data_IF_995945585471
#
_entry.id   IF_995945585471
#
_cell.length_a   1.000
_cell.length_b   1.000
_cell.length_c   1.000
_cell.angle_alpha   90.00
_cell.angle_beta   90.00
_cell.angle_gamma   90.00
#
_symmetry.space_group_name_H-M   'P 1'
#
loop_
_entity.id
_entity.type
_entity.pdbx_description
1 polymer ?
#
# COMPACT_ATOMS: atom_id res chain seq x y z
N UNK A 1 17.96 -5.79 -2.30
CA UNK A 1 17.20 -5.85 -0.92
C UNK A 1 15.81 -6.69 -1.61
N UNK A 2 14.98 -7.52 -0.93
CA UNK A 2 13.91 -8.27 -0.89
C UNK A 2 12.65 -7.23 -0.65
N UNK A 3 11.95 -7.42 -1.21
CA UNK A 3 10.68 -6.67 -1.42
C UNK A 3 9.70 -6.06 -0.35
N UNK A 4 9.57 -5.71 0.37
CA UNK A 4 8.84 -5.39 1.05
C UNK A 4 7.28 -6.06 1.21
N UNK A 5 6.74 -5.99 -0.02
CA UNK A 5 5.37 -6.34 0.33
C UNK A 5 5.37 -8.00 0.17
N UNK A 6 6.14 -8.74 0.81
CA UNK A 6 6.80 -10.05 0.59
C UNK A 6 5.91 -10.97 -0.52
N UNK A 7 6.35 -10.58 -1.76
CA UNK A 7 6.14 -11.04 -3.23
C UNK A 7 7.39 -12.28 -3.43
N UNK A 8 8.34 -12.11 -2.70
CA UNK A 8 9.56 -12.81 -2.68
C UNK A 8 10.41 -12.44 -3.64
N UNK A 9 10.25 -11.19 -4.37
CA UNK A 9 10.95 -10.73 -5.62
C UNK A 9 11.72 -9.87 -4.97
N UNK A 10 13.01 -9.23 -6.16
CA UNK A 10 13.78 -7.87 -5.74
C UNK A 10 13.08 -7.09 -5.05
N UNK A 11 13.05 -5.47 -4.59
CA UNK A 11 12.68 -4.47 -5.02
C UNK A 11 12.87 -3.78 -5.87
N UNK A 12 13.54 -4.07 -6.68
CA UNK A 12 13.55 -3.57 -8.11
C UNK A 12 12.70 -4.04 -9.08
N UNK A 13 13.02 -5.68 -9.53
CA UNK A 13 11.91 -6.26 -10.03
C UNK A 13 10.30 -6.31 -9.88
N UNK A 14 10.37 -5.54 -8.31
CA UNK A 14 8.88 -5.76 -7.93
C UNK A 14 8.07 -4.10 -8.00
N UNK A 15 8.30 -3.42 -6.68
CA UNK A 15 7.78 -2.24 -6.37
C UNK A 15 8.50 -0.78 -6.90
N UNK A 16 9.92 -1.17 -6.96
CA UNK A 16 10.65 0.00 -7.07
C UNK A 16 10.18 0.45 -8.85
N UNK A 17 9.34 -0.33 -9.99
CA UNK A 17 9.26 0.35 -11.04
C UNK A 17 7.78 1.37 -11.26
N UNK A 18 6.72 1.06 -10.23
CA UNK A 18 6.19 1.55 -9.73
C UNK A 18 6.20 2.69 -8.91
N UNK A 19 7.18 2.82 -8.03
CA UNK A 19 7.73 4.00 -6.96
C UNK A 19 8.08 5.32 -8.01
N UNK A 20 9.25 4.73 -8.92
CA UNK A 20 9.38 5.50 -9.57
C UNK A 20 9.09 6.06 -10.86
N UNK A 21 7.69 5.51 -10.81
CA UNK A 21 6.76 6.37 -12.20
C UNK A 21 6.59 5.57 -13.44
N UNK A 22 7.98 4.70 -13.52
CA UNK A 22 8.07 4.02 -14.97
C UNK A 22 7.63 3.17 -15.44
N UNK A 23 6.36 2.51 -14.23
CA UNK A 23 5.11 1.92 -14.66
C UNK A 23 3.88 2.18 -13.92
N UNK A 24 2.69 1.72 -14.19
CA UNK A 24 1.65 1.58 -13.32
C UNK A 24 1.27 -0.09 -12.80
N UNK A 25 0.54 0.07 -11.71
CA UNK A 25 0.24 -1.19 -11.03
C UNK A 25 -0.87 -1.61 -12.41
N UNK A 26 -0.46 -2.97 -12.54
CA UNK A 26 -1.33 -3.35 -13.44
C UNK A 26 -2.85 -3.75 -12.92
N UNK A 27 -3.12 -4.55 -11.85
CA UNK A 27 -3.50 -4.36 -11.18
C UNK A 27 -4.22 -4.18 -9.76
N UNK A 28 -5.22 -4.30 -8.83
CA UNK A 28 -5.83 -3.48 -7.53
C UNK A 28 -4.79 -4.09 -6.54
N UNK A 29 -4.46 -5.79 -6.69
CA UNK A 29 -3.55 -5.92 -6.08
C UNK A 29 -2.12 -5.55 -6.05
N UNK A 30 -1.61 -5.54 -7.21
CA UNK A 30 -0.53 -5.19 -7.59
C UNK A 30 -0.31 -3.85 -6.67
N UNK A 31 -1.31 -2.91 -7.04
CA UNK A 31 -1.32 -1.52 -6.17
C UNK A 31 -1.44 -1.48 -4.75
N UNK A 32 -2.17 -2.30 -4.14
CA UNK A 32 -2.01 -2.76 -2.45
C UNK A 32 -0.51 -2.90 -2.16
N UNK A 33 -0.29 -3.64 -3.23
CA UNK A 33 1.58 -4.71 -2.84
C UNK A 33 2.18 -3.55 -2.68
N UNK A 34 2.46 -2.62 -3.68
CA UNK A 34 3.33 -1.28 -4.10
C UNK A 34 3.08 -0.12 -2.55
N UNK A 35 1.29 0.00 -2.62
CA UNK A 35 1.43 0.96 -1.72
C UNK A 35 1.86 0.57 0.12
N UNK A 36 1.45 -0.89 0.59
CA UNK A 36 2.10 -1.48 1.72
C UNK A 36 4.00 -1.54 1.40
N UNK A 37 4.48 -1.72 0.49
CA UNK A 37 5.54 -1.25 0.34
C UNK A 37 6.58 0.03 0.45
N UNK A 38 5.73 1.12 0.44
CA UNK A 38 5.64 2.93 0.14
C UNK A 38 5.52 3.25 1.92
N UNK A 39 4.51 2.37 2.47
CA UNK A 39 4.63 2.62 3.96
C UNK A 39 5.76 1.99 4.53
N UNK A 40 6.42 0.78 3.93
CA UNK A 40 7.77 0.32 4.99
C UNK A 40 9.05 1.45 3.70
N UNK A 41 9.15 1.81 3.16
CA UNK A 41 10.32 2.41 2.58
C UNK A 41 9.85 3.95 2.96
N UNK A 42 9.22 4.60 3.83
CA UNK A 42 8.57 5.97 3.71
C UNK A 42 8.26 6.45 2.33
N UNK A 43 7.56 6.44 1.73
CA UNK A 43 7.09 7.01 0.56
C UNK A 43 5.96 7.49 -0.01
N UNK A 44 5.59 9.09 0.71
CA UNK A 44 4.56 9.64 0.74
C UNK A 44 3.68 9.68 -0.48
N UNK A 45 4.92 10.17 -0.92
CA UNK A 45 4.48 11.09 -2.39
C UNK A 45 3.89 9.98 -3.58
N UNK A 46 4.17 8.62 -3.36
CA UNK A 46 3.81 7.62 -4.17
C UNK A 46 2.31 7.42 -3.91
N UNK A 47 2.55 7.10 -2.18
CA UNK A 47 0.86 7.09 -1.42
C UNK A 47 0.02 7.94 -1.78
N UNK A 48 0.22 9.54 -2.25
CA UNK A 48 -0.46 10.36 -1.92
C UNK A 48 -1.51 10.06 -4.11
N UNK A 49 -0.27 10.03 -4.91
CA UNK A 49 -0.22 9.88 -6.37
C UNK A 49 -1.09 8.58 -6.51
N UNK A 50 -1.43 7.77 -5.75
CA UNK A 50 -1.93 6.66 -5.72
C UNK A 50 -3.46 6.51 -4.83
N UNK A 51 -3.70 7.41 -4.52
CA UNK A 51 -5.04 7.77 -3.78
C UNK A 51 -5.81 8.75 -4.86
N UNK A 52 -7.17 8.24 -5.13
CA UNK A 52 -7.91 8.47 -6.02
C UNK A 52 -8.42 9.90 -5.61
N UNK A 53 -7.62 11.06 -6.86
CA UNK A 53 -7.84 12.46 -6.64
C UNK A 53 -9.22 13.10 -6.01
N UNK A 54 -10.00 12.88 -6.21
CA UNK A 54 -11.05 13.41 -4.94
C UNK A 54 -11.08 12.99 -3.57
N UNK A 55 -10.10 12.08 -3.28
CA UNK A 55 -9.79 11.75 -1.15
C UNK A 55 -8.55 12.31 -1.39
N UNK A 56 -7.74 12.86 -2.22
CA UNK A 56 -6.59 13.42 -2.07
C UNK A 56 -6.66 14.29 -0.96
N UNK A 57 -7.17 15.40 -0.94
CA UNK A 57 -7.58 16.46 0.08
C UNK A 57 -7.77 16.02 1.50
N UNK A 58 -8.06 14.89 1.55
CA UNK A 58 -8.44 14.13 2.96
C UNK A 58 -6.93 13.44 3.58
N UNK A 59 -5.63 13.21 2.64
CA UNK A 59 -4.96 12.83 2.95
C UNK A 59 -3.52 13.78 3.03
N UNK A 60 -2.50 13.59 4.26
CA UNK A 60 -1.40 14.64 3.84
C UNK A 60 -0.30 14.20 3.44
N UNK A 61 0.72 14.51 2.83
CA UNK A 61 1.73 13.79 2.15
C UNK A 61 2.58 13.14 3.82
N UNK A 62 2.82 14.91 4.30
CA UNK A 62 3.49 14.57 5.43
C UNK A 62 3.19 13.33 5.99
N UNK A 63 2.03 13.63 6.63
CA UNK A 63 0.87 12.48 7.23
C UNK A 63 1.81 11.26 6.86
N UNK A 64 1.13 11.19 5.83
CA UNK A 64 1.52 9.47 5.44
C UNK A 64 3.13 8.79 5.23
N UNK A 65 4.03 9.85 5.08
CA UNK A 65 5.75 9.99 5.11
C UNK A 65 5.89 9.72 6.50
N UNK A 66 5.61 10.31 7.47
CA UNK A 66 5.80 9.94 8.79
C UNK A 66 5.21 8.64 9.28
N UNK A 67 3.88 8.85 8.85
CA UNK A 67 3.34 7.11 9.50
C UNK A 67 3.82 5.98 8.92
N UNK A 68 4.64 5.74 7.96
CA UNK A 68 5.66 5.11 7.28
C UNK A 68 7.46 4.84 8.05
N UNK A 69 7.81 5.99 8.69
CA UNK A 69 9.11 6.29 9.29
C UNK A 69 8.63 5.98 10.89
N UNK A 70 7.70 5.64 11.50
CA UNK A 70 7.55 5.89 12.95
C UNK A 70 6.59 4.37 13.48
N UNK A 71 6.16 3.27 12.10
CA UNK A 71 6.09 2.04 11.97
C UNK A 71 6.72 1.07 11.47
N UNK A 72 7.62 0.21 11.90
CA UNK A 72 8.22 -0.54 11.11
C UNK A 72 7.16 -1.88 10.74
N UNK A 73 6.81 -1.33 9.48
CA UNK A 73 6.03 -2.22 8.39
C UNK A 73 6.49 -4.00 7.75
N UNK A 74 6.43 -4.83 8.72
CA UNK A 74 7.54 -6.52 8.53
C UNK A 74 6.85 -7.29 7.78
N UNK A 75 5.46 -7.33 7.04
CA UNK A 75 4.78 -8.31 6.77
C UNK A 75 3.71 -7.86 5.63
N UNK A 76 3.23 -8.54 5.08
CA UNK A 76 2.08 -8.27 4.17
C UNK A 76 1.54 -9.63 3.89
N UNK A 77 0.31 -9.86 3.95
CA UNK A 77 -0.60 -11.65 3.77
C UNK A 77 -1.40 -10.84 2.98
N UNK A 78 -1.90 -11.33 1.68
CA UNK A 78 -2.78 -10.97 1.13
C UNK A 78 -4.10 -12.30 1.34
N UNK A 79 -5.22 -12.01 1.99
CA UNK A 79 -6.27 -13.02 2.22
C UNK A 79 -7.08 -13.47 1.21
N UNK A 80 -7.53 -12.53 0.79
CA UNK A 80 -8.54 -12.58 -0.58
C UNK A 80 -8.36 -11.52 -1.22
N UNK A 81 -9.45 -11.75 -2.67
CA UNK A 81 -9.25 -10.75 -3.57
C UNK A 81 -10.99 -10.64 -4.23
N UNK A 82 -11.71 -10.53 -3.59
CA UNK A 82 -13.20 -10.68 -3.99
C UNK A 82 -14.15 -10.84 -5.30
N UNK A 83 -13.24 -9.24 -5.75
CA UNK A 83 -13.21 -8.96 -7.10
C UNK A 83 -12.07 -7.77 -7.29
N UNK A 84 -12.23 -7.61 -8.87
CA UNK A 84 -11.05 -7.09 -9.38
C UNK A 84 -10.66 -5.80 -8.92
N UNK A 85 -11.18 -5.11 -7.76
CA UNK A 85 -10.96 -3.89 -7.71
C UNK A 85 -11.07 -3.76 -5.98
N UNK A 86 -10.92 -5.19 -5.45
CA UNK A 86 -10.91 -5.36 -3.71
C UNK A 86 -9.78 -6.11 -3.56
N UNK A 87 -9.58 -5.86 -2.17
CA UNK A 87 -7.97 -6.76 -1.82
C UNK A 87 -8.28 -6.78 -0.48
N UNK A 88 -8.27 -7.52 -0.05
CA UNK A 88 -8.41 -8.26 1.61
C UNK A 88 -6.95 -8.56 1.78
N UNK A 89 -6.94 -8.12 2.96
CA UNK A 89 -4.88 -8.22 3.73
C UNK A 89 -4.78 -8.07 4.71
N UNK A 90 -3.59 -8.37 5.73
CA UNK A 90 -3.26 -8.46 6.85
C UNK A 90 -2.34 -7.83 6.74
N UNK A 91 -1.53 -6.63 7.51
CA UNK A 91 -0.66 -5.72 6.92
C UNK A 91 0.13 -5.62 8.59
N UNK A 92 1.26 -6.15 8.99
CA UNK A 92 2.13 -6.61 10.43
C UNK A 92 3.17 -5.16 10.02
N UNK A 93 3.08 -4.77 11.52
CA UNK A 93 3.77 -3.60 12.12
C UNK A 93 4.01 -3.77 13.44
N UNK A 94 4.73 -2.91 13.55
CA UNK A 94 5.81 -2.76 14.76
C UNK A 94 5.40 -0.69 15.24
N UNK A 95 4.48 -0.78 16.12
CA UNK A 95 4.49 0.53 16.24
C UNK A 95 5.82 1.56 16.93
N UNK A 96 5.30 2.59 17.15
CA UNK A 96 6.18 3.32 17.77
C UNK A 96 6.77 3.44 19.03
N UNK A 97 5.85 2.54 19.92
CA UNK A 97 6.14 2.05 21.38
C UNK A 97 6.65 0.73 21.40
N UNK A 98 6.98 -0.29 20.28
CA UNK A 98 7.40 -1.43 20.10
C UNK A 98 6.44 -2.26 20.26
N UNK A 99 5.18 -2.38 19.75
CA UNK A 99 4.06 -3.01 20.13
C UNK A 99 3.67 -3.84 18.77
N UNK A 100 3.17 -5.10 18.68
CA UNK A 100 3.31 -5.31 17.32
C UNK A 100 1.58 -5.43 17.12
N UNK A 101 1.29 -4.87 16.04
CA UNK A 101 0.15 -4.61 15.43
C UNK A 101 -0.27 -5.71 14.00
N UNK A 102 -1.94 -5.96 13.67
CA UNK A 102 -1.82 -5.95 12.75
C UNK A 102 -3.40 -5.71 12.40
N UNK A 103 -3.25 -4.83 11.17
CA UNK A 103 -4.31 -3.90 9.96
C UNK A 103 -4.73 -5.43 9.08
N UNK A 104 -6.13 -5.87 9.71
CA UNK A 104 -6.94 -6.56 8.71
C UNK A 104 -7.75 -5.74 8.30
N UNK A 105 -7.48 -5.63 6.97
CA UNK A 105 -8.29 -4.63 6.10
C UNK A 105 -8.64 -5.19 4.49
N UNK A 106 -10.49 -4.67 4.33
CA UNK A 106 -10.82 -5.03 2.68
C UNK A 106 -10.43 -3.43 2.28
N UNK A 107 -9.44 -3.51 1.23
CA UNK A 107 -9.07 -2.21 0.39
C UNK A 107 -9.94 -2.20 -0.64
N UNK A 108 -10.70 -1.14 -1.17
CA UNK A 108 -11.23 -0.98 -2.55
C UNK A 108 -10.72 0.08 -3.42
N UNK A 109 -10.59 -0.17 -4.88
CA UNK A 109 -9.79 0.49 -5.29
C UNK A 109 -10.85 0.76 -6.89
N UNK A 110 -10.13 1.88 -7.63
CA UNK A 110 -10.71 2.52 -8.70
C UNK A 110 -9.59 2.68 -10.21
N UNK A 111 -10.42 1.86 -11.05
CA UNK A 111 -9.57 2.11 -12.42
C UNK A 111 -9.72 3.42 -13.44
N UNK A 112 -9.02 4.06 -13.80
CA UNK A 112 -9.09 5.14 -14.74
C UNK A 112 -8.12 5.21 -15.28
N UNK A 113 -8.73 5.14 -16.69
CA UNK A 113 -7.81 5.44 -17.82
C UNK A 113 -6.95 4.17 -17.47
N UNK A 114 -6.68 3.14 -17.05
CA UNK A 114 -5.77 1.85 -17.25
C UNK A 114 -4.73 2.24 -15.98
N UNK A 115 -5.16 3.02 -15.28
CA UNK A 115 -4.86 3.44 -13.68
C UNK A 115 -5.26 2.95 -12.39
N UNK A 116 -4.98 2.47 -11.47
CA UNK A 116 -5.52 2.03 -10.19
C UNK A 116 -5.45 3.13 -9.42
N UNK A 117 -6.47 3.47 -8.40
CA UNK A 117 -6.18 4.34 -7.46
C UNK A 117 -6.51 3.32 -6.56
N UNK A 118 -6.20 3.67 -5.39
CA UNK A 118 -6.72 3.85 -3.82
C UNK A 118 -8.06 4.38 -3.01
N UNK A 119 -9.48 3.83 -2.96
CA UNK A 119 -10.73 4.73 -2.71
C UNK A 119 -10.79 4.78 -1.02
N UNK A 120 -10.58 3.41 -0.41
CA UNK A 120 -11.32 3.40 0.53
C UNK A 120 -10.83 2.14 1.06
N UNK A 121 -10.39 2.04 2.54
CA UNK A 121 -10.18 0.83 3.16
C UNK A 121 -11.48 0.68 4.79
N UNK A 122 -11.90 -0.85 4.76
CA UNK A 122 -12.60 -1.05 5.76
C UNK A 122 -11.70 -2.16 7.04
N UNK A 123 -11.82 -1.51 8.17
CA UNK A 123 -10.80 -2.84 9.33
C UNK A 123 -12.19 -3.86 9.55
N UNK A 124 -11.16 -5.28 9.15
CA UNK A 124 -12.33 -5.93 9.76
C UNK A 124 -11.65 -6.57 11.12
N UNK A 125 -12.78 -7.46 11.29
CA UNK A 125 -12.36 -8.13 12.84
C UNK A 125 -12.20 -9.39 12.42
#
# INVERSE_FOLDING_TARGET
MTCPCCSGKSYEDCCKPFHSGEKHAPTAETLMRSRFSAFAIPNGEYLIKTTLPDNRKLHNKADLQEWGEINDWTKLEIINIPSENQVEFKAYCTDEDGKPQVHHELSVFLKIRERWYYVSGEFLD
#
